data_IF_635234631116
#
_entry.id   IF_635234631116
#
_cell.length_a   1.000
_cell.length_b   1.000
_cell.length_c   1.000
_cell.angle_alpha   90.00
_cell.angle_beta   90.00
_cell.angle_gamma   90.00
#
_symmetry.space_group_name_H-M   'P 1'
#
loop_
_entity.id
_entity.type
_entity.pdbx_description
1 polymer ?
#
# COMPACT_ATOMS: atom_id res chain seq x y z
N UNK A 1 -4.22 31.78 6.27
CA UNK A 1 -5.49 30.99 6.70
C UNK A 1 -6.10 30.61 5.92
N UNK A 2 -5.49 29.29 5.55
CA UNK A 2 -6.28 28.21 4.36
C UNK A 2 -7.69 28.17 5.10
N UNK A 3 -8.46 28.55 3.93
CA UNK A 3 -9.78 27.62 4.04
C UNK A 3 -10.26 26.19 4.33
N UNK A 4 -10.15 25.45 5.34
CA UNK A 4 -10.75 24.31 5.85
C UNK A 4 -11.44 23.87 4.58
N UNK A 5 -11.22 23.19 3.34
CA UNK A 5 -12.36 22.22 2.93
C UNK A 5 -12.91 21.58 3.61
N UNK A 6 -14.30 22.14 4.51
CA UNK A 6 -15.25 20.90 5.44
C UNK A 6 -16.17 19.92 4.74
N UNK A 7 -15.17 18.95 4.38
CA UNK A 7 -15.33 17.91 3.95
C UNK A 7 -16.56 17.27 5.40
N UNK A 8 -17.77 16.90 4.74
CA UNK A 8 -18.44 15.95 6.22
C UNK A 8 -18.44 14.88 6.45
N UNK A 9 -16.73 14.34 5.99
CA UNK A 9 -16.43 13.07 6.50
C UNK A 9 -15.68 13.26 7.58
N UNK A 10 -16.23 12.20 8.55
CA UNK A 10 -15.28 11.92 9.71
C UNK A 10 -14.08 10.70 9.48
N UNK A 11 -13.13 10.67 10.08
CA UNK A 11 -11.93 9.53 10.05
C UNK A 11 -12.59 8.87 10.64
N UNK A 12 -12.70 7.47 10.29
CA UNK A 12 -13.66 6.49 10.75
C UNK A 12 -14.81 6.01 10.73
N UNK A 13 -15.32 6.88 10.12
CA UNK A 13 -17.24 6.72 9.99
C UNK A 13 -17.65 5.04 9.49
N UNK A 14 -16.84 4.81 8.53
CA UNK A 14 -17.19 3.24 7.82
C UNK A 14 -16.52 2.10 8.57
N UNK A 15 -15.88 2.16 9.62
CA UNK A 15 -15.13 1.32 10.66
C UNK A 15 -15.92 1.02 11.62
N UNK A 16 -15.86 -0.52 11.81
CA UNK A 16 -16.83 -1.24 12.93
C UNK A 16 -15.96 -1.33 14.10
N UNK A 17 -16.21 -0.54 14.57
CA UNK A 17 -15.44 -0.54 16.34
C UNK A 17 -16.18 -1.79 17.28
N UNK A 18 -15.28 -3.13 17.04
CA UNK A 18 -15.84 -4.24 17.57
C UNK A 18 -14.89 -4.41 19.11
N UNK A 19 -15.50 -4.46 20.02
CA UNK A 19 -15.03 -4.87 21.38
C UNK A 19 -14.83 -6.04 21.81
N UNK A 20 -13.65 -6.76 21.37
CA UNK A 20 -13.54 -8.13 21.86
C UNK A 20 -12.63 -8.40 22.59
N UNK A 21 -13.46 -8.73 23.98
CA UNK A 21 -12.82 -8.74 25.44
C UNK A 21 -12.26 -7.38 26.05
N UNK A 22 -10.99 -7.39 26.25
CA UNK A 22 -9.87 -6.44 26.46
C UNK A 22 -8.95 -5.69 25.40
N UNK A 23 -9.97 -5.93 24.03
CA UNK A 23 -9.34 -5.58 22.85
C UNK A 23 -10.19 -4.61 22.16
N UNK A 24 -10.20 -3.56 22.12
CA UNK A 24 -10.87 -2.79 20.92
C UNK A 24 -10.17 -2.79 19.70
N UNK A 25 -11.39 -3.36 18.66
CA UNK A 25 -10.73 -4.04 17.10
C UNK A 25 -11.41 -2.75 16.68
N UNK A 26 -10.58 -1.92 15.93
CA UNK A 26 -11.16 -0.78 14.94
C UNK A 26 -11.35 -1.25 13.48
N UNK A 27 -12.31 -2.05 12.48
CA UNK A 27 -12.09 -2.51 11.55
C UNK A 27 -12.89 -1.92 10.16
N UNK A 28 -12.05 -1.63 9.46
CA UNK A 28 -12.33 -1.17 8.19
C UNK A 28 -13.12 -1.97 7.02
N UNK A 29 -13.90 -1.58 7.36
CA UNK A 29 -15.11 -2.85 6.91
C UNK A 29 -15.35 -3.33 5.61
N UNK A 30 -14.95 -2.35 4.70
CA UNK A 30 -14.89 -2.56 2.78
C UNK A 30 -13.85 -3.76 2.79
N UNK A 31 -12.76 -3.01 3.40
CA UNK A 31 -11.37 -4.12 2.92
C UNK A 31 -11.07 -5.29 3.62
N UNK A 32 -11.23 -4.95 5.05
CA UNK A 32 -11.10 -5.95 6.25
C UNK A 32 -11.23 -7.48 6.04
N UNK A 33 -12.65 -8.09 5.89
CA UNK A 33 -13.05 -9.03 5.32
C UNK A 33 -12.52 -10.25 4.19
N UNK A 34 -12.51 -9.17 3.11
CA UNK A 34 -12.54 -9.87 1.90
C UNK A 34 -10.83 -10.29 2.09
N UNK A 35 -10.04 -9.14 2.68
CA UNK A 35 -8.56 -9.38 2.63
C UNK A 35 -8.03 -10.55 3.43
N UNK A 36 -8.70 -10.58 4.61
CA UNK A 36 -8.19 -11.55 5.86
C UNK A 36 -9.26 -13.27 5.57
N UNK A 37 -10.09 -13.16 4.74
CA UNK A 37 -10.48 -14.20 4.43
C UNK A 37 -9.77 -14.78 3.16
N UNK A 38 -9.27 -13.96 2.12
CA UNK A 38 -8.16 -14.26 0.68
C UNK A 38 -7.09 -14.72 1.47
N UNK A 39 -5.80 -13.61 2.68
CA UNK A 39 -5.05 -14.36 3.41
C UNK A 39 -4.97 -15.94 3.97
N UNK A 40 -6.18 -15.79 4.55
CA UNK A 40 -6.91 -17.25 5.70
C UNK A 40 -6.69 -18.39 4.33
N UNK A 41 -7.62 -18.15 3.38
CA UNK A 41 -7.90 -19.18 2.64
C UNK A 41 -6.42 -19.61 1.86
N UNK A 42 -5.72 -18.76 1.44
CA UNK A 42 -4.84 -18.85 0.75
C UNK A 42 -3.62 -19.62 1.66
N UNK A 43 -3.71 -19.18 2.94
CA UNK A 43 -2.36 -20.28 4.07
C UNK A 43 -2.60 -21.44 4.25
N UNK A 44 -4.14 -21.60 4.70
CA UNK A 44 -4.32 -22.81 4.38
C UNK A 44 -4.14 -23.82 3.31
N UNK A 45 -4.55 -23.17 1.91
CA UNK A 45 -4.88 -24.13 0.64
C UNK A 45 -2.91 -24.03 0.74
N UNK A 46 -2.06 -23.62 1.07
CA UNK A 46 -0.70 -23.47 1.04
C UNK A 46 0.06 -24.70 1.96
N UNK A 47 -0.72 -25.11 3.22
CA UNK A 47 -0.49 -25.92 4.26
C UNK A 47 -1.05 -27.39 3.92
N UNK A 48 -2.08 -27.14 2.92
CA UNK A 48 -2.87 -28.44 2.72
C UNK A 48 -2.14 -29.22 1.85
N UNK A 49 -1.15 -28.50 0.59
CA UNK A 49 -1.11 -29.26 -0.49
C UNK A 49 0.68 -28.17 -0.89
N UNK A 50 1.41 -28.73 0.02
CA UNK A 50 2.91 -27.86 0.05
C UNK A 50 3.28 -27.87 -1.38
N UNK A 51 3.56 -29.16 -1.85
CA UNK A 51 4.00 -29.39 -3.26
C UNK A 51 3.52 -29.05 -4.37
N UNK A 52 2.29 -29.06 -4.52
CA UNK A 52 1.95 -28.45 -5.42
C UNK A 52 1.77 -26.87 -5.35
N UNK A 53 1.83 -26.39 -4.71
CA UNK A 53 1.79 -25.09 -3.87
C UNK A 53 2.78 -24.51 -4.53
N UNK A 54 4.61 -25.29 -3.83
CA UNK A 54 5.53 -24.52 -4.72
C UNK A 54 6.20 -24.69 -6.11
N UNK A 55 5.41 -25.81 -6.98
CA UNK A 55 5.38 -25.57 -8.58
C UNK A 55 4.88 -25.13 -8.74
N UNK A 56 3.08 -24.64 -8.56
CA UNK A 56 2.65 -23.44 -8.58
C UNK A 56 3.15 -22.06 -8.24
N UNK A 57 4.11 -21.59 -7.46
CA UNK A 57 4.71 -20.65 -7.30
C UNK A 57 5.70 -20.51 -7.91
N UNK A 58 6.38 -21.35 -8.36
CA UNK A 58 7.66 -21.58 -9.27
C UNK A 58 7.52 -21.01 -10.82
N UNK A 59 6.18 -22.04 -11.40
CA UNK A 59 5.60 -21.74 -12.65
C UNK A 59 5.04 -19.97 -12.70
N UNK A 60 4.76 -19.82 -11.64
CA UNK A 60 4.20 -17.98 -11.66
C UNK A 60 5.20 -17.19 -11.97
N UNK A 61 6.09 -17.64 -10.81
CA UNK A 61 7.58 -17.03 -10.47
C UNK A 61 8.28 -16.72 -12.07
N UNK A 62 8.53 -17.43 -12.36
CA UNK A 62 8.80 -18.06 -13.77
C UNK A 62 8.16 -16.83 -14.96
N UNK A 63 6.88 -17.46 -15.27
CA UNK A 63 6.30 -16.42 -15.94
C UNK A 63 6.21 -15.36 -16.15
N UNK A 64 6.01 -14.50 -14.64
CA UNK A 64 6.02 -13.04 -14.33
C UNK A 64 7.76 -12.75 -14.66
N UNK A 65 8.74 -12.79 -14.60
CA UNK A 65 10.35 -12.77 -14.61
C UNK A 65 10.45 -13.02 -16.08
N UNK A 66 9.87 -13.93 -16.93
CA UNK A 66 10.30 -14.23 -18.36
C UNK A 66 9.72 -13.08 -19.15
N UNK A 67 7.79 -12.56 -18.77
CA UNK A 67 7.14 -12.18 -19.43
C UNK A 67 7.43 -10.78 -18.96
N UNK A 68 7.52 -10.23 -17.54
CA UNK A 68 7.40 -8.79 -16.93
C UNK A 68 9.00 -8.14 -16.67
N UNK A 69 9.93 -8.99 -17.13
CA UNK A 69 10.96 -8.15 -16.39
C UNK A 69 11.23 -6.97 -17.28
N UNK A 70 11.81 -6.85 -18.67
CA UNK A 70 11.42 -5.74 -19.20
C UNK A 70 10.20 -4.33 -18.37
N UNK A 71 9.20 -4.67 -17.98
CA UNK A 71 8.07 -3.77 -17.18
C UNK A 71 8.65 -3.36 -15.88
N UNK A 72 9.29 -4.31 -15.13
CA UNK A 72 9.80 -4.15 -14.24
C UNK A 72 10.70 -3.08 -13.95
N UNK A 73 12.43 -3.32 -14.87
CA UNK A 73 13.12 -2.81 -15.33
C UNK A 73 13.02 -1.15 -15.71
N UNK A 74 11.90 -1.47 -16.93
CA UNK A 74 11.20 0.08 -17.07
C UNK A 74 10.69 0.82 -15.97
N UNK A 75 9.83 0.18 -15.48
CA UNK A 75 9.18 0.79 -14.32
C UNK A 75 10.28 1.55 -13.16
N UNK A 76 11.26 -0.02 -12.54
CA UNK A 76 12.04 1.08 -11.46
C UNK A 76 13.06 2.22 -12.21
N UNK A 77 13.65 2.51 -13.38
CA UNK A 77 14.04 3.40 -14.18
C UNK A 77 13.47 4.26 -14.26
N UNK A 78 12.00 4.39 -14.71
CA UNK A 78 11.09 5.47 -14.73
C UNK A 78 11.10 6.07 -13.68
N UNK A 79 10.72 5.68 -12.21
CA UNK A 79 10.67 6.35 -10.75
C UNK A 79 11.78 7.06 -10.64
N UNK A 80 13.27 6.58 -10.72
CA UNK A 80 14.58 7.25 -10.50
C UNK A 80 14.72 8.29 -11.38
N UNK A 81 14.39 8.41 -12.79
CA UNK A 81 14.37 9.39 -13.28
C UNK A 81 13.59 10.75 -13.09
N UNK A 82 11.87 9.90 -12.60
CA UNK A 82 10.90 11.02 -11.73
C UNK A 82 11.74 11.60 -10.55
N UNK A 83 11.93 10.90 -9.89
CA UNK A 83 12.84 11.71 -8.62
C UNK A 83 14.30 12.36 -9.52
N UNK A 84 14.72 12.07 -9.95
CA UNK A 84 15.83 12.82 -10.07
C UNK A 84 15.32 14.16 -11.30
N UNK A 85 14.38 13.79 -11.79
CA UNK A 85 13.48 15.38 -12.39
C UNK A 85 12.84 15.81 -11.67
N UNK A 86 12.33 15.38 -10.47
CA UNK A 86 11.93 16.04 -9.00
C UNK A 86 13.04 17.08 -8.63
N UNK A 87 14.36 16.60 -8.07
CA UNK A 87 15.41 17.29 -7.65
C UNK A 87 15.52 18.44 -8.43
N UNK A 88 16.12 18.56 -10.30
CA UNK A 88 16.33 19.47 -10.70
C UNK A 88 15.33 20.79 -11.00
N UNK A 89 14.25 19.92 -11.09
CA UNK A 89 13.32 21.11 -11.64
C UNK A 89 12.37 21.63 -10.40
N UNK A 90 11.85 22.82 -10.28
CA UNK A 90 11.53 23.79 -9.03
C UNK A 90 10.01 22.61 -8.86
N UNK A 91 9.62 21.66 -8.80
CA UNK A 91 8.64 20.98 -8.20
C UNK A 91 9.55 20.49 -6.92
N UNK A 92 11.20 20.15 -6.96
CA UNK A 92 11.76 19.72 -5.74
C UNK A 92 11.49 20.23 -4.55
N UNK A 93 11.08 21.73 -4.87
CA UNK A 93 10.86 23.18 -3.46
C UNK A 93 10.06 23.03 -2.66
N UNK A 94 8.96 22.42 -3.43
CA UNK A 94 7.48 22.14 -2.80
C UNK A 94 7.27 21.41 -1.64
N UNK A 95 6.92 22.12 -0.52
CA UNK A 95 6.66 21.92 0.67
C UNK A 95 5.59 20.87 0.72
N UNK A 96 5.64 19.64 1.28
CA UNK A 96 4.22 18.70 1.46
C UNK A 96 3.81 18.99 2.94
N UNK A 97 2.81 19.58 3.29
CA UNK A 97 1.80 20.49 4.20
C UNK A 97 1.19 21.46 4.04
N UNK A 98 2.00 22.28 2.71
CA UNK A 98 1.61 23.74 2.16
C UNK A 98 2.92 24.54 2.41
N UNK A 99 2.56 25.91 2.09
CA UNK A 99 3.23 26.95 1.34
C UNK A 99 4.20 27.42 2.92
N UNK A 100 4.02 27.01 4.48
CA UNK A 100 4.75 27.81 5.45
C UNK A 100 4.94 26.25 6.33
N UNK A 101 4.44 25.03 6.09
CA UNK A 101 5.03 23.98 6.31
C UNK A 101 6.48 23.56 6.78
N UNK A 102 6.57 23.91 7.57
CA UNK A 102 8.01 22.97 8.60
C UNK A 102 8.18 21.30 8.74
N UNK A 103 9.46 21.01 8.95
CA UNK A 103 9.59 19.30 9.09
C UNK A 103 9.39 19.29 10.78
N UNK A 104 8.55 18.54 10.88
CA UNK A 104 8.11 17.85 11.83
C UNK A 104 9.50 17.09 13.14
N UNK A 105 10.05 16.45 12.39
CA UNK A 105 11.64 16.09 12.76
C UNK A 105 12.46 16.97 12.78
N UNK A 106 13.25 17.41 13.50
CA UNK A 106 14.90 17.63 13.18
C UNK A 106 15.67 16.48 12.41
N UNK A 107 17.19 17.06 12.43
CA UNK A 107 18.40 15.87 12.10
C UNK A 107 19.47 16.14 13.08
#
# INVERSE_FOLDING_TARGET
>A
MATEETTDYEVGQDNIQANLGPFGLDIHNPVFLISGLAIFAFVIGTLIAPEAATDIFKAMRNWVTVNFDWFFLLAGNIFVLFCLLLIVTPMGKIRLGGKDAKPDYGY
#
